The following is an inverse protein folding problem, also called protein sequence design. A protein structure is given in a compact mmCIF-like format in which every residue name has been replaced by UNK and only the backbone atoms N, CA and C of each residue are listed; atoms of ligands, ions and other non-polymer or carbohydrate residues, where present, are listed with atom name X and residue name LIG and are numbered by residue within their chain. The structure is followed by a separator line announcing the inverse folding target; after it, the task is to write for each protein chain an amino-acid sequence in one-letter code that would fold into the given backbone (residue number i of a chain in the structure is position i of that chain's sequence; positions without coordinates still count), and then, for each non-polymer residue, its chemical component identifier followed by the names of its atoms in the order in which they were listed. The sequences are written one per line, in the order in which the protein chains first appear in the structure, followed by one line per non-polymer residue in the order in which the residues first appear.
data_IF_754805703740
#
_entry.id   IF_754805703740
#
_cell.length_a   1.000
_cell.length_b   1.000
_cell.length_c   1.000
_cell.angle_alpha   90.00
_cell.angle_beta   90.00
_cell.angle_gamma   90.00
#
_symmetry.space_group_name_H-M   'P 1'
#
loop_
_entity.id
_entity.type
_entity.pdbx_description
1 polymer ?
#
# COMPACT_ATOMS: atom_id res chain seq x y z
N UNK A 1 38.52 48.57 -47.22
CA UNK A 1 39.73 48.03 -46.45
C UNK A 1 39.77 48.15 -44.95
N UNK A 2 39.36 47.69 -44.07
CA UNK A 2 39.13 47.87 -42.76
C UNK A 2 40.36 47.29 -42.13
N UNK A 3 41.07 47.79 -40.81
CA UNK A 3 42.06 47.36 -39.78
C UNK A 3 41.74 46.38 -38.65
N UNK A 4 42.05 45.77 -38.72
CA UNK A 4 42.20 44.50 -38.00
C UNK A 4 42.85 44.91 -36.48
N UNK A 5 42.03 45.24 -35.61
CA UNK A 5 42.46 45.05 -34.47
C UNK A 5 42.61 44.17 -33.30
N UNK A 6 43.11 43.58 -32.95
CA UNK A 6 43.68 42.39 -32.11
C UNK A 6 42.97 42.57 -30.79
N UNK A 7 41.45 42.13 -30.12
CA UNK A 7 41.57 42.67 -28.76
C UNK A 7 41.47 41.23 -27.96
N UNK A 8 42.96 41.33 -27.39
CA UNK A 8 43.33 40.72 -25.67
C UNK A 8 42.05 40.41 -25.32
N UNK A 9 42.02 39.46 -24.61
CA UNK A 9 40.87 38.91 -23.47
C UNK A 9 42.08 38.89 -22.57
N UNK A 10 41.61 39.67 -21.50
CA UNK A 10 41.85 39.79 -20.37
C UNK A 10 40.89 38.77 -19.19
N UNK A 11 41.56 37.50 -18.71
CA UNK A 11 40.97 36.33 -18.12
C UNK A 11 40.19 37.20 -17.09
N UNK A 12 38.90 37.16 -16.51
CA UNK A 12 38.55 37.67 -15.58
C UNK A 12 38.14 35.89 -14.44
N UNK A 13 39.13 36.26 -13.71
CA UNK A 13 39.18 34.87 -12.76
C UNK A 13 37.96 34.81 -11.62
N UNK A 14 36.75 34.78 -11.59
CA UNK A 14 35.59 35.00 -10.94
C UNK A 14 35.49 33.41 -9.65
N UNK A 15 35.81 34.19 -8.76
CA UNK A 15 36.03 33.16 -7.43
C UNK A 15 34.36 33.42 -6.94
N UNK A 16 33.76 32.06 -7.34
CA UNK A 16 32.19 31.99 -6.51
C UNK A 16 32.20 31.06 -5.37
N UNK A 17 31.98 31.33 -4.24
CA UNK A 17 32.09 30.78 -3.36
C UNK A 17 30.74 29.67 -3.21
N UNK A 18 31.18 28.37 -3.21
CA UNK A 18 29.96 27.56 -3.21
C UNK A 18 30.13 27.21 -1.78
N UNK A 19 28.64 28.13 -1.37
CA UNK A 19 28.04 27.51 -0.22
C UNK A 19 26.96 26.68 -0.16
N UNK A 20 27.60 25.37 0.79
CA UNK A 20 26.65 23.91 0.29
C UNK A 20 25.88 24.48 2.14
N UNK A 21 24.30 24.75 1.88
CA UNK A 21 23.45 24.73 2.93
C UNK A 21 22.41 23.50 2.78
N UNK A 22 22.75 22.28 4.09
CA UNK A 22 22.40 21.09 3.95
C UNK A 22 21.70 21.94 5.11
N UNK A 23 19.84 21.66 4.83
CA UNK A 23 18.90 21.74 5.09
C UNK A 23 18.57 20.21 5.58
N UNK A 24 18.43 19.74 7.10
CA UNK A 24 18.01 19.24 7.76
C UNK A 24 16.68 19.23 8.20
N UNK A 25 15.54 19.12 7.43
CA UNK A 25 14.05 19.14 7.98
C UNK A 25 14.21 17.88 8.72
N UNK A 26 13.70 18.58 10.24
CA UNK A 26 13.17 17.86 11.26
C UNK A 26 12.17 18.30 11.70
N UNK A 27 11.72 16.91 10.31
CA UNK A 27 9.98 16.78 11.14
C UNK A 27 9.74 16.51 12.44
N UNK A 28 8.94 17.48 13.23
CA UNK A 28 8.59 17.24 14.33
C UNK A 28 6.93 16.69 14.30
N UNK A 29 7.45 15.42 15.00
CA UNK A 29 6.09 14.48 14.68
C UNK A 29 5.21 14.96 16.21
N UNK A 30 4.07 15.19 15.95
CA UNK A 30 3.25 15.77 16.53
C UNK A 30 2.30 14.55 17.01
N UNK A 31 2.53 13.72 18.53
CA UNK A 31 1.57 12.65 18.35
C UNK A 31 -0.32 12.90 18.23
N UNK A 32 -0.60 12.44 18.05
CA UNK A 32 -2.17 12.29 17.79
C UNK A 32 -3.17 12.48 19.01
N UNK A 33 -3.25 13.42 19.38
CA UNK A 33 -4.38 13.13 20.98
C UNK A 33 -5.84 12.64 20.22
N UNK A 34 -5.89 11.20 20.07
CA UNK A 34 -7.67 11.02 20.10
C UNK A 34 -8.68 11.42 20.60
N UNK A 35 -9.43 12.23 20.55
CA UNK A 35 -10.74 12.37 20.90
C UNK A 35 -11.27 11.66 21.35
N UNK A 36 -11.96 11.13 22.54
CA UNK A 36 -12.81 9.77 23.05
C UNK A 36 -13.59 10.04 22.52
N UNK A 37 -14.47 9.33 21.51
CA UNK A 37 -15.52 9.72 20.58
C UNK A 37 -16.92 8.73 21.73
N UNK A 38 -17.55 9.09 21.76
CA UNK A 38 -18.70 8.75 22.41
C UNK A 38 -19.74 8.37 21.67
N UNK A 39 -20.15 7.38 20.80
CA UNK A 39 -21.38 7.47 19.56
C UNK A 39 -22.70 6.74 20.77
N UNK A 40 -23.06 8.00 20.04
CA UNK A 40 -24.63 8.29 20.35
C UNK A 40 -25.74 7.49 19.69
N UNK A 41 -26.19 6.19 19.33
CA UNK A 41 -26.74 5.98 18.59
C UNK A 41 -28.47 6.09 18.99
N UNK A 42 -29.56 6.46 18.45
CA UNK A 42 -30.33 6.88 18.88
C UNK A 42 -31.18 5.16 18.97
N UNK A 43 -31.29 4.79 20.36
CA UNK A 43 -31.69 3.09 20.59
C UNK A 43 -30.62 2.26 21.47
N UNK A 44 -30.91 2.83 22.95
CA UNK A 44 -30.23 2.25 23.73
C UNK A 44 -29.30 1.41 23.80
N UNK A 45 -27.94 1.59 23.94
CA UNK A 45 -26.84 0.71 24.63
C UNK A 45 -25.52 2.10 24.38
N UNK A 46 -25.25 2.98 25.67
CA UNK A 46 -24.33 3.65 25.83
C UNK A 46 -22.92 2.74 26.19
N UNK A 47 -22.59 1.58 24.94
CA UNK A 47 -20.93 1.29 25.21
C UNK A 47 -20.36 2.31 25.49
N UNK A 48 -19.50 2.57 26.52
CA UNK A 48 -17.98 3.49 26.94
C UNK A 48 -17.09 2.93 25.71
N UNK A 49 -16.67 3.25 24.43
CA UNK A 49 -15.03 2.88 24.03
C UNK A 49 -13.89 3.84 24.83
N UNK A 50 -13.08 3.43 25.04
CA UNK A 50 -12.26 4.05 25.90
C UNK A 50 -10.94 4.34 24.67
N UNK A 51 -10.13 4.64 23.91
CA UNK A 51 -9.19 4.52 22.78
C UNK A 51 -7.39 4.85 23.78
N UNK A 52 -7.11 4.47 24.53
CA UNK A 52 -5.71 4.66 25.04
C UNK A 52 -4.65 4.57 23.94
N UNK A 53 -3.57 5.88 23.24
CA UNK A 53 -2.63 5.48 22.47
C UNK A 53 -1.38 5.98 23.36
N UNK A 54 -0.74 5.03 23.47
CA UNK A 54 0.75 5.44 24.36
C UNK A 54 1.77 4.92 23.22
N UNK A 55 2.57 5.82 22.70
CA UNK A 55 3.76 5.47 21.55
C UNK A 55 2.87 4.41 20.32
N UNK A 56 3.26 3.87 20.14
CA UNK A 56 3.22 2.61 18.78
C UNK A 56 1.93 1.78 19.51
N UNK A 57 1.74 1.67 20.34
CA UNK A 57 0.44 1.03 20.78
C UNK A 57 -1.12 1.50 21.16
N UNK A 58 -1.86 0.80 20.28
CA UNK A 58 -3.44 1.36 20.58
C UNK A 58 -4.20 0.09 21.09
N UNK A 59 -4.27 0.77 22.85
CA UNK A 59 -5.59 -0.01 23.12
C UNK A 59 -6.65 0.42 23.12
N UNK A 60 -7.98 -0.57 22.56
CA UNK A 60 -8.90 -0.72 22.63
C UNK A 60 -9.64 -1.40 23.57
N UNK A 61 -10.33 -0.66 24.83
CA UNK A 61 -11.42 -1.27 25.51
C UNK A 61 -12.55 -0.54 25.69
N UNK A 62 -13.91 -1.77 24.82
CA UNK A 62 -14.94 -1.75 24.53
C UNK A 62 -15.41 -2.47 26.33
N UNK A 63 -16.54 -1.81 26.77
CA UNK A 63 -16.98 -2.39 28.11
C UNK A 63 -18.49 -2.37 27.11
N UNK A 64 -19.13 -3.80 27.28
CA UNK A 64 -20.91 -3.89 27.15
C UNK A 64 -21.82 -3.06 27.89
N UNK A 65 -22.85 -2.18 28.00
CA UNK A 65 -23.56 -1.73 28.59
C UNK A 65 -24.56 -2.83 28.48
N UNK A 66 -24.89 -3.36 29.97
CA UNK A 66 -25.71 -4.04 30.30
C UNK A 66 -27.54 -3.90 29.84
N UNK A 67 -27.89 -4.02 29.12
CA UNK A 67 -29.43 -4.07 28.82
C UNK A 67 -30.02 -4.77 29.80
N UNK A 68 -30.85 -4.14 30.87
CA UNK A 68 -31.69 -5.04 31.98
C UNK A 68 -33.03 -5.30 30.87
N UNK A 69 -33.71 -5.83 30.37
CA UNK A 69 -34.92 -6.48 30.02
C UNK A 69 -34.84 -7.93 30.13
N UNK A 70 -35.61 -7.88 31.54
CA UNK A 70 -36.33 -9.24 32.33
C UNK A 70 -36.54 -10.00 31.14
N UNK A 71 -36.10 -11.05 30.05
CA UNK A 71 -36.54 -12.43 29.57
C UNK A 71 -36.24 -12.65 28.22
N UNK A 72 -34.76 -11.96 27.92
CA UNK A 72 -33.85 -12.66 26.55
C UNK A 72 -32.68 -13.32 27.44
N UNK A 73 -32.38 -14.52 26.81
CA UNK A 73 -32.04 -15.90 26.67
C UNK A 73 -30.27 -14.92 26.79
N UNK A 74 -29.18 -15.35 27.70
CA UNK A 74 -28.24 -14.80 27.59
C UNK A 74 -27.52 -14.94 26.64
N UNK A 75 -26.37 -13.87 25.56
CA UNK A 75 -25.89 -13.77 24.05
C UNK A 75 -24.31 -14.07 24.42
N UNK A 76 -23.51 -15.03 24.38
CA UNK A 76 -22.29 -15.07 24.62
C UNK A 76 -21.50 -13.84 24.58
N UNK A 77 -21.04 -13.42 25.38
CA UNK A 77 -19.89 -12.32 25.16
C UNK A 77 -18.61 -12.69 24.79
N UNK A 78 -18.24 -12.45 23.23
CA UNK A 78 -16.54 -13.39 22.96
C UNK A 78 -15.57 -12.27 23.19
N UNK A 79 -15.04 -12.21 24.22
CA UNK A 79 -13.96 -11.46 24.69
C UNK A 79 -12.66 -11.48 23.90
N UNK A 80 -12.85 -10.83 22.89
CA UNK A 80 -11.14 -10.91 21.91
C UNK A 80 -10.24 -9.88 23.01
N UNK A 81 -9.23 -10.75 23.05
CA UNK A 81 -7.92 -10.21 24.01
C UNK A 81 -6.99 -9.84 22.77
N UNK A 82 -7.10 -8.21 22.56
CA UNK A 82 -5.73 -8.13 21.69
C UNK A 82 -4.73 -7.78 22.42
N UNK A 83 -3.67 -8.80 22.13
CA UNK A 83 -2.58 -8.48 22.85
C UNK A 83 -1.37 -7.68 21.42
N UNK A 84 -0.71 -6.57 21.31
CA UNK A 84 -0.12 -6.00 20.84
C UNK A 84 1.24 -6.33 20.35
N UNK A 85 1.73 -6.90 19.41
CA UNK A 85 2.97 -6.78 19.13
C UNK A 85 3.27 -6.32 17.45
N UNK A 86 3.82 -5.24 17.38
CA UNK A 86 4.67 -4.79 16.03
C UNK A 86 3.74 -4.21 15.54
N UNK A 87 3.85 -3.31 14.29
CA UNK A 87 3.09 -2.68 13.26
C UNK A 87 2.36 -3.79 12.59
N UNK A 88 0.52 -4.23 12.91
CA UNK A 88 -0.30 -5.06 12.76
C UNK A 88 -0.35 -4.89 10.82
N UNK A 89 0.37 -5.53 9.72
CA UNK A 89 0.28 -5.49 8.45
C UNK A 89 -1.34 -6.54 8.43
N UNK A 90 -1.45 -6.63 9.40
CA UNK A 90 -2.50 -7.77 9.01
C UNK A 90 -4.55 -7.69 9.01
N UNK A 91 -4.66 -6.36 9.27
CA UNK A 91 -6.04 -6.20 8.91
C UNK A 91 -7.10 -6.49 7.87
N UNK A 92 -5.87 -7.14 6.46
CA UNK A 92 -6.61 -7.73 5.44
C UNK A 92 -5.94 -9.20 5.00
N UNK A 93 -5.38 -9.69 5.98
CA UNK A 93 -5.20 -11.20 5.72
C UNK A 93 -3.93 -11.77 5.32
N UNK A 94 -3.00 -10.29 4.54
CA UNK A 94 -1.52 -10.62 3.92
C UNK A 94 -0.77 -11.18 5.08
N UNK A 95 0.08 -12.25 4.04
CA UNK A 95 0.86 -12.97 5.81
C UNK A 95 2.61 -12.19 4.87
N UNK A 96 2.30 -11.87 3.72
CA UNK A 96 3.44 -11.70 2.81
C UNK A 96 3.63 -10.19 2.62
N UNK A 97 4.95 -9.26 2.41
CA UNK A 97 5.60 -8.40 1.95
C UNK A 97 6.79 -7.87 0.90
N UNK A 98 6.24 -7.38 -0.25
CA UNK A 98 7.32 -7.47 -0.79
C UNK A 98 7.82 -5.91 -1.12
N UNK A 99 8.76 -5.44 -0.99
CA UNK A 99 9.36 -3.76 -0.57
C UNK A 99 9.95 -3.66 -2.34
N UNK A 100 9.20 -3.31 -3.02
CA UNK A 100 9.66 -3.33 -4.42
C UNK A 100 9.99 -1.86 -4.49
N UNK A 101 11.45 -1.48 -4.87
CA UNK A 101 12.21 -0.43 -5.17
C UNK A 101 12.13 0.07 -7.01
N UNK A 102 11.63 1.12 -7.41
CA UNK A 102 11.28 1.62 -8.29
C UNK A 102 11.92 3.31 -8.61
N UNK A 103 12.26 3.56 -9.12
CA UNK A 103 13.02 4.96 -9.50
C UNK A 103 13.09 5.60 -8.59
N UNK A 104 14.41 4.82 -7.23
CA UNK A 104 14.81 5.44 -6.19
C UNK A 104 13.42 5.25 -5.14
N UNK A 105 12.27 5.13 -5.18
CA UNK A 105 11.25 5.09 -4.15
C UNK A 105 10.88 3.60 -3.85
N UNK A 106 10.66 3.39 -2.52
CA UNK A 106 10.33 2.20 -2.23
C UNK A 106 8.91 1.54 -1.60
N UNK A 107 7.86 0.83 -2.42
CA UNK A 107 6.59 0.79 -2.57
C UNK A 107 6.19 -0.95 -1.90
N UNK A 108 5.66 -0.90 -0.63
CA UNK A 108 5.32 -1.92 0.09
C UNK A 108 4.23 -2.75 -0.48
N UNK A 109 4.53 -3.78 -1.20
CA UNK A 109 3.24 -4.27 -1.39
C UNK A 109 3.22 -5.63 -0.70
N UNK A 110 1.60 -5.81 -0.34
CA UNK A 110 1.61 -6.82 0.76
C UNK A 110 0.91 -8.11 -0.22
N UNK A 111 0.95 -9.05 -0.20
CA UNK A 111 0.63 -10.31 -0.80
C UNK A 111 0.82 -11.25 0.49
N UNK A 112 -0.45 -12.67 -0.34
CA UNK A 112 -0.45 -13.98 0.17
C UNK A 112 -0.26 -14.92 -1.31
N UNK A 113 0.08 -16.18 -1.13
CA UNK A 113 0.20 -17.04 -2.34
C UNK A 113 -0.22 -17.90 -1.54
N UNK A 114 -0.71 -18.90 -1.93
CA UNK A 114 -1.25 -20.58 -1.63
C UNK A 114 -0.30 -21.06 -2.90
N UNK A 115 0.10 -22.53 -2.81
CA UNK A 115 0.63 -23.67 -4.25
C UNK A 115 1.38 -22.73 -5.04
N UNK A 116 2.48 -22.10 -4.13
CA UNK A 116 3.94 -21.58 -5.06
C UNK A 116 4.61 -20.65 -4.07
N UNK A 117 5.39 -20.37 -4.20
CA UNK A 117 6.26 -18.95 -4.15
C UNK A 117 6.18 -17.48 -5.03
N UNK A 118 6.19 -16.47 -4.73
CA UNK A 118 6.80 -15.00 -5.41
C UNK A 118 8.54 -15.27 -5.48
N UNK A 119 9.06 -15.27 -6.65
CA UNK A 119 10.55 -15.16 -6.34
C UNK A 119 10.36 -13.73 -6.67
N UNK A 120 10.16 -12.41 -7.24
CA UNK A 120 10.23 -11.33 -7.47
C UNK A 120 9.06 -10.74 -8.08
N UNK A 121 9.24 -9.14 -7.96
CA UNK A 121 8.81 -8.20 -8.77
C UNK A 121 9.44 -7.43 -9.28
N UNK A 122 8.66 -6.80 -10.57
CA UNK A 122 9.63 -6.15 -11.27
C UNK A 122 8.51 -4.76 -12.31
N UNK A 123 8.66 -3.92 -12.14
CA UNK A 123 8.02 -2.87 -12.56
C UNK A 123 8.66 -2.19 -13.92
N UNK A 124 7.62 -2.02 -14.75
CA UNK A 124 7.88 -1.48 -15.99
C UNK A 124 7.22 -0.36 -16.12
N UNK A 125 7.89 0.77 -16.70
CA UNK A 125 7.73 1.79 -16.68
C UNK A 125 6.72 2.21 -17.52
N UNK A 126 7.35 1.69 -19.23
CA UNK A 126 6.67 2.19 -20.97
C UNK A 126 5.76 1.31 -20.94
N UNK A 127 5.52 0.20 -20.45
CA UNK A 127 4.38 -0.57 -20.37
C UNK A 127 3.57 -0.70 -19.21
N UNK A 128 3.17 0.15 -17.91
CA UNK A 128 2.87 0.16 -17.45
C UNK A 128 2.70 -1.02 -16.08
N UNK A 129 3.34 -2.32 -16.47
CA UNK A 129 3.24 -3.24 -16.18
C UNK A 129 4.11 -3.71 -14.65
N UNK A 130 3.54 -4.43 -13.75
CA UNK A 130 3.81 -4.98 -12.64
C UNK A 130 3.92 -6.64 -12.99
N UNK A 131 5.42 -6.84 -13.18
CA UNK A 131 5.46 -8.72 -14.14
C UNK A 131 6.02 -8.99 -12.47
N UNK A 132 5.16 -10.70 -12.04
CA UNK A 132 5.69 -11.24 -11.31
C UNK A 132 6.08 -12.40 -11.64
N UNK A 133 7.10 -13.01 -11.11
CA UNK A 133 7.95 -14.48 -11.19
C UNK A 133 7.36 -15.13 -9.83
N UNK A 134 6.56 -16.38 -10.20
CA UNK A 134 6.40 -17.22 -9.40
C UNK A 134 7.21 -18.37 -9.62
N UNK A 135 7.62 -19.15 -8.43
CA UNK A 135 7.62 -20.63 -8.62
C UNK A 135 6.47 -21.13 -8.23
N UNK A 136 5.60 -21.69 -9.01
CA UNK A 136 4.34 -22.61 -8.51
C UNK A 136 5.18 -23.75 -8.09
N UNK A 137 3.77 -24.16 -7.30
CA UNK A 137 4.01 -25.89 -6.66
C UNK A 137 3.30 -26.60 -7.73
N UNK A 138 3.24 -27.94 -7.31
CA UNK A 138 2.39 -28.95 -8.44
C UNK A 138 1.14 -29.17 -8.35
N UNK A 139 0.14 -28.39 -8.03
CA UNK A 139 -1.09 -28.08 -8.16
C UNK A 139 -1.86 -26.72 -8.68
N UNK A 140 -0.71 -25.87 -8.94
CA UNK A 140 -0.51 -24.10 -9.48
C UNK A 140 -1.45 -23.42 -7.75
N UNK A 141 -1.62 -22.45 -7.72
CA UNK A 141 -2.71 -22.14 -6.69
C UNK A 141 -3.18 -20.58 -6.79
N UNK A 142 -3.31 -19.66 -5.85
CA UNK A 142 -3.62 -18.37 -6.18
C UNK A 142 -2.25 -17.17 -5.16
N UNK A 143 -2.57 -16.23 -6.39
CA UNK A 143 -1.73 -15.38 -5.65
C UNK A 143 -2.78 -13.62 -5.72
N UNK A 144 -3.11 -13.47 -4.38
CA UNK A 144 -3.37 -12.30 -3.88
C UNK A 144 -2.97 -10.94 -3.04
N UNK A 145 -3.15 -10.00 -3.58
CA UNK A 145 -1.99 -8.79 -3.38
C UNK A 145 -2.84 -7.63 -3.69
N UNK A 146 -2.71 -6.81 -2.55
CA UNK A 146 -2.52 -5.17 -2.49
C UNK A 146 -1.75 -4.00 -3.00
N UNK A 147 -2.27 -3.91 -4.10
CA UNK A 147 -1.78 -3.13 -5.31
C UNK A 147 -1.74 -1.33 -4.60
N UNK A 148 -0.89 -1.07 -4.72
CA UNK A 148 -0.48 0.22 -4.29
C UNK A 148 -1.19 1.75 -5.35
N UNK A 149 -2.14 2.26 -5.28
CA UNK A 149 -2.47 2.95 -6.46
C UNK A 149 -1.25 4.21 -6.83
N UNK A 150 -0.56 4.50 -5.73
CA UNK A 150 1.28 5.26 -5.99
C UNK A 150 2.11 4.72 -6.78
N UNK A 151 1.84 3.23 -6.95
CA UNK A 151 2.50 2.29 -7.51
C UNK A 151 2.32 2.48 -9.39
N UNK A 152 1.17 1.52 -9.08
CA UNK A 152 0.08 1.10 -10.48
C UNK A 152 -1.36 1.59 -9.94
N UNK A 153 -1.66 1.64 -11.31
CA UNK A 153 -3.55 2.16 -11.08
C UNK A 153 -4.00 1.95 -12.34
N UNK A 154 -5.36 1.25 -12.94
CA UNK A 154 -6.40 1.28 -13.71
C UNK A 154 -7.14 2.59 -13.94
N UNK A 155 -7.41 3.38 -14.98
CA UNK A 155 -7.77 4.21 -14.92
C UNK A 155 -8.15 4.90 -16.02
N UNK A 156 -9.55 4.89 -16.64
CA UNK A 156 -10.03 5.14 -17.85
C UNK A 156 -10.50 6.53 -17.61
N UNK A 157 -11.47 7.23 -18.68
CA UNK A 157 -11.67 8.90 -18.74
C UNK A 157 -11.97 9.18 -17.41
N UNK A 158 -12.16 10.86 -17.52
CA UNK A 158 -12.72 11.12 -16.05
C UNK A 158 -12.23 10.43 -14.76
N UNK A 159 -11.04 9.71 -14.67
CA UNK A 159 -10.28 9.08 -13.39
C UNK A 159 -11.18 8.12 -12.82
N UNK A 160 -12.04 7.55 -13.75
CA UNK A 160 -12.95 6.28 -13.27
C UNK A 160 -11.90 4.95 -12.87
N UNK A 161 -12.56 3.96 -12.06
CA UNK A 161 -11.78 3.03 -12.14
C UNK A 161 -11.91 2.00 -13.05
N UNK A 162 -10.95 1.40 -14.22
CA UNK A 162 -11.29 0.53 -14.75
C UNK A 162 -10.09 -1.01 -15.03
N UNK A 163 -10.60 -2.19 -15.56
CA UNK A 163 -9.98 -3.23 -14.88
C UNK A 163 -8.50 -3.21 -15.38
N UNK A 164 -7.64 -3.46 -14.57
CA UNK A 164 -6.22 -4.23 -15.19
C UNK A 164 -6.59 -5.29 -15.79
N UNK A 165 -5.80 -5.12 -16.94
CA UNK A 165 -5.32 -6.42 -17.68
C UNK A 165 -4.38 -7.48 -17.41
N UNK A 166 -4.70 -8.30 -16.86
CA UNK A 166 -4.08 -9.69 -16.38
C UNK A 166 -3.37 -10.77 -17.37
N UNK A 167 -2.25 -11.08 -17.62
CA UNK A 167 -1.65 -12.14 -18.21
C UNK A 167 -0.56 -12.83 -17.43
N UNK A 168 -1.00 -14.29 -17.50
CA UNK A 168 -0.01 -15.27 -17.40
C UNK A 168 0.90 -15.83 -18.46
N UNK A 169 1.82 -15.71 -18.34
CA UNK A 169 2.76 -16.52 -19.56
C UNK A 169 2.39 -15.54 -20.99
N UNK A 170 1.91 -14.45 -20.84
CA UNK A 170 1.47 -13.78 -22.27
C UNK A 170 0.25 -13.98 -22.79
N UNK A 171 -0.46 -14.75 -21.88
CA UNK A 171 -1.83 -15.23 -22.20
C UNK A 171 -2.96 -14.29 -21.10
N UNK A 172 -3.90 -13.55 -22.18
CA UNK A 172 -4.91 -12.69 -20.93
C UNK A 172 -5.85 -13.62 -20.62
N UNK A 173 -5.99 -13.12 -18.83
CA UNK A 173 -6.83 -14.23 -17.95
C UNK A 173 -7.79 -13.55 -17.16
N UNK A 174 -8.59 -13.93 -16.50
CA UNK A 174 -9.24 -13.27 -15.63
C UNK A 174 -9.21 -13.32 -14.68
N UNK A 175 -9.57 -12.14 -13.58
CA UNK A 175 -8.84 -12.10 -12.14
C UNK A 175 -10.49 -11.30 -10.93
N UNK A 176 -9.82 -11.82 -10.05
CA UNK A 176 -11.17 -11.07 -9.12
C UNK A 176 -10.74 -9.75 -8.58
N UNK A 177 -11.23 -9.05 -8.60
CA UNK A 177 -11.01 -7.73 -7.66
C UNK A 177 -11.28 -7.93 -6.00
N UNK A 178 -11.02 -8.32 -5.06
CA UNK A 178 -11.70 -8.10 -4.22
C UNK A 178 -12.14 -7.22 -3.09
N UNK A 179 -11.29 -6.06 -3.50
CA UNK A 179 -11.92 -4.72 -2.42
C UNK A 179 -11.18 -3.34 -3.38
N UNK A 180 -11.06 -2.28 -3.17
CA UNK A 180 -10.43 -1.12 -3.76
C UNK A 180 -10.89 -0.03 -2.48
N UNK A 181 -9.99 0.69 -2.36
CA UNK A 181 -10.17 2.41 -1.61
C UNK A 181 -9.47 3.11 -2.74
N UNK A 182 -9.19 4.23 -2.20
CA UNK A 182 -8.49 5.77 -2.37
C UNK A 182 -7.40 5.19 -2.77
N UNK A 183 -6.50 4.59 -2.18
CA UNK A 183 -5.03 4.01 -1.32
C UNK A 183 -4.71 2.70 -2.07
N UNK A 184 -5.19 1.56 -2.48
CA UNK A 184 -5.33 0.93 -2.84
C UNK A 184 -6.19 -0.24 -3.80
N UNK A 185 -5.91 -1.63 -4.19
CA UNK A 185 -6.92 -2.21 -4.92
C UNK A 185 -6.44 -3.57 -4.51
N UNK A 186 -7.07 -4.44 -4.04
CA UNK A 186 -6.79 -5.82 -4.12
C UNK A 186 -7.23 -7.15 -4.93
N UNK A 187 -6.35 -7.58 -5.57
CA UNK A 187 -6.51 -8.97 -7.17
C UNK A 187 -6.70 -9.98 -6.52
N UNK A 188 -6.75 -10.64 -6.96
CA UNK A 188 -6.87 -12.09 -6.47
C UNK A 188 -6.69 -12.68 -8.14
N UNK A 189 -5.58 -13.79 -8.03
CA UNK A 189 -5.74 -14.11 -9.23
C UNK A 189 -5.07 -15.75 -9.79
N UNK A 190 -5.37 -16.42 -9.70
CA UNK A 190 -5.52 -18.25 -9.90
C UNK A 190 -4.15 -17.78 -10.90
N UNK A 191 -2.96 -19.12 -10.67
CA UNK A 191 -2.19 -19.70 -11.69
C UNK A 191 -2.42 -21.29 -11.61
N UNK A 192 -1.57 -22.09 -12.46
CA UNK A 192 -1.43 -23.42 -12.51
C UNK A 192 0.28 -24.17 -12.51
N UNK A 193 0.05 -24.93 -12.05
CA UNK A 193 1.69 -25.61 -11.78
C UNK A 193 3.12 -25.26 -12.96
N UNK A 194 2.22 -24.94 -14.30
CA UNK A 194 2.88 -23.87 -15.39
C UNK A 194 3.59 -22.94 -15.56
N UNK A 195 2.67 -21.97 -14.49
CA UNK A 195 2.90 -20.30 -14.85
C UNK A 195 4.59 -20.08 -14.46
N UNK A 196 4.60 -19.25 -14.74
CA UNK A 196 6.00 -18.51 -14.23
C UNK A 196 5.71 -17.09 -14.29
N UNK A 197 5.21 -16.10 -15.46
CA UNK A 197 5.05 -14.91 -15.33
C UNK A 197 3.79 -14.60 -15.20
N UNK A 198 3.70 -13.30 -14.44
CA UNK A 198 1.79 -13.03 -14.29
C UNK A 198 2.47 -11.69 -14.66
N UNK A 199 1.99 -10.57 -15.74
CA UNK A 199 1.57 -9.96 -16.06
C UNK A 199 0.76 -8.82 -15.36
N UNK A 200 0.57 -7.72 -14.48
CA UNK A 200 -0.68 -7.08 -13.73
C UNK A 200 -0.23 -5.50 -14.64
N UNK A 201 -1.43 -5.53 -15.80
CA UNK A 201 -0.66 -3.87 -16.74
C UNK A 201 -1.70 -3.34 -16.07
N UNK A 202 -1.53 -2.05 -15.97
CA UNK A 202 -2.45 -0.26 -15.91
C UNK A 202 -2.63 0.12 -16.96
N UNK A 203 -3.41 1.33 -16.58
CA UNK A 203 -3.09 2.77 -17.47
C UNK A 203 -1.67 3.40 -17.26
N UNK A 204 -1.57 3.77 -15.55
CA UNK A 204 -0.61 4.50 -14.77
C UNK A 204 -0.17 3.92 -14.46
N UNK A 205 1.58 3.83 -14.67
CA UNK A 205 2.35 3.81 -12.95
C UNK A 205 3.44 4.91 -13.01
N UNK A 206 3.50 4.44 -11.89
CA UNK A 206 4.44 6.07 -10.83
C UNK A 206 5.95 6.49 -12.01
N UNK A 207 6.51 7.14 -11.48
CA UNK A 207 7.33 8.05 -12.08
C UNK A 207 8.52 7.86 -10.96
#
# INVERSE_FOLDING_TARGET
MQKVQANVFRKLVMAIPLVLLLLVSTAIIQPLNAQNSTISGAGGSSGKTTVTAAGNKTIIMISPGRNTTPGAAPAASSSSSATTSGANYNRTGFNNLYVLTFNGKTFPVKYTITGGKLVGMLADKDRSTLVLVLNPGPNGGNFTTELPRNLIDSKGASSADTKYLIKIDGKGVDYKEVANNLNARILSIDFSKDNRFVEIIGTQMTS
#
